data_IF_562115830574
#
_entry.id   IF_562115830574
#
_cell.length_a   1.000
_cell.length_b   1.000
_cell.length_c   1.000
_cell.angle_alpha   90.00
_cell.angle_beta   90.00
_cell.angle_gamma   90.00
#
_symmetry.space_group_name_H-M   'P 1'
#
loop_
_entity.id
_entity.type
_entity.pdbx_description
1 polymer ?
#
# COMPACT_ATOMS: atom_id res chain seq x y z
N UNK A 1 5.90 -19.46 -55.62
CA UNK A 1 7.35 -20.06 -54.65
C UNK A 1 7.91 -18.72 -54.21
N UNK A 2 8.21 -18.57 -53.07
CA UNK A 2 8.95 -19.33 -51.87
C UNK A 2 8.21 -18.70 -50.75
N UNK A 3 7.60 -20.03 -49.37
CA UNK A 3 7.19 -19.47 -48.63
C UNK A 3 8.38 -19.63 -48.18
N UNK A 4 8.37 -17.84 -47.09
CA UNK A 4 9.64 -17.65 -46.19
C UNK A 4 8.56 -17.98 -44.57
N UNK A 5 9.06 -19.20 -44.05
CA UNK A 5 8.62 -19.42 -42.45
C UNK A 5 9.82 -18.95 -41.87
N UNK A 6 9.10 -17.97 -41.18
CA UNK A 6 9.68 -17.43 -39.95
C UNK A 6 9.52 -17.68 -38.69
N UNK A 7 10.71 -18.78 -38.28
CA UNK A 7 11.13 -19.86 -36.91
C UNK A 7 11.02 -18.31 -36.04
N UNK A 8 10.52 -18.22 -35.51
CA UNK A 8 10.41 -17.51 -34.06
C UNK A 8 11.04 -18.67 -33.11
N UNK A 9 12.38 -18.44 -32.72
CA UNK A 9 12.82 -19.63 -31.83
C UNK A 9 12.76 -18.26 -30.45
N UNK A 10 12.13 -18.32 -29.63
CA UNK A 10 11.58 -17.46 -28.20
C UNK A 10 12.98 -18.62 -26.99
N UNK A 11 14.13 -18.45 -27.46
CA UNK A 11 14.87 -18.86 -26.27
C UNK A 11 14.06 -18.03 -24.97
N UNK A 12 14.14 -18.81 -23.67
CA UNK A 12 13.71 -18.14 -22.55
C UNK A 12 14.78 -17.45 -21.68
N UNK A 13 15.18 -16.32 -22.41
CA UNK A 13 16.39 -15.65 -21.54
C UNK A 13 16.04 -15.48 -20.04
N UNK A 14 16.19 -16.36 -19.60
CA UNK A 14 16.09 -16.08 -18.03
C UNK A 14 17.42 -15.47 -17.18
N UNK A 15 16.99 -14.53 -17.39
CA UNK A 15 18.28 -13.16 -16.37
C UNK A 15 17.64 -13.96 -15.08
N UNK A 16 18.24 -14.45 -14.32
CA UNK A 16 17.82 -14.90 -13.09
C UNK A 16 19.37 -14.04 -12.71
N UNK A 17 19.02 -12.79 -12.51
CA UNK A 17 20.36 -11.51 -11.63
C UNK A 17 20.55 -12.35 -10.10
N UNK A 18 21.74 -12.67 -9.67
CA UNK A 18 21.68 -13.23 -8.47
C UNK A 18 21.30 -12.31 -7.23
N UNK A 19 20.22 -12.99 -6.52
CA UNK A 19 19.54 -12.32 -5.18
C UNK A 19 20.80 -11.48 -4.27
N UNK A 20 20.80 -10.63 -4.32
CA UNK A 20 21.42 -10.26 -2.95
C UNK A 20 20.68 -10.13 -1.75
N UNK A 21 20.61 -10.91 -1.13
CA UNK A 21 20.66 -11.10 0.26
C UNK A 21 21.30 -9.93 1.02
N UNK A 22 21.62 -9.15 1.57
CA UNK A 22 22.93 -8.38 2.41
C UNK A 22 22.55 -6.92 1.28
N UNK A 23 21.93 -6.45 0.01
CA UNK A 23 21.87 -5.11 -0.97
C UNK A 23 21.13 -4.00 0.64
N UNK A 24 21.53 -2.67 0.05
CA UNK A 24 20.84 -2.07 1.41
C UNK A 24 19.44 -1.65 0.23
N UNK A 25 18.42 -1.43 0.90
CA UNK A 25 17.06 -1.40 0.33
C UNK A 25 16.82 -0.04 -0.13
N UNK A 26 16.25 0.11 -1.41
CA UNK A 26 16.38 1.15 -2.30
C UNK A 26 14.56 1.43 -2.62
N UNK A 27 14.24 2.95 -2.17
CA UNK A 27 13.03 3.85 -2.81
C UNK A 27 13.38 4.01 -4.23
N UNK A 28 12.96 3.98 -5.11
CA UNK A 28 13.25 4.86 -6.56
C UNK A 28 13.24 6.18 -6.24
N UNK A 29 13.30 7.31 -7.32
CA UNK A 29 13.30 8.70 -7.12
C UNK A 29 11.61 9.11 -7.59
N UNK A 30 12.02 8.24 -8.67
CA UNK A 30 10.49 8.35 -9.33
C UNK A 30 8.80 7.03 -9.50
N UNK A 31 8.32 6.85 -8.60
CA UNK A 31 7.43 5.93 -8.66
C UNK A 31 7.16 5.23 -10.04
N UNK A 32 6.54 3.96 -10.38
CA UNK A 32 6.47 3.51 -11.29
C UNK A 32 5.20 4.12 -11.59
N UNK A 33 4.36 5.07 -13.10
CA UNK A 33 2.91 5.03 -13.32
C UNK A 33 2.34 3.73 -13.49
N UNK A 34 1.11 3.54 -13.28
CA UNK A 34 -0.27 2.72 -13.74
C UNK A 34 0.32 1.94 -14.92
N UNK A 35 0.39 1.01 -15.11
CA UNK A 35 0.20 0.05 -16.21
C UNK A 35 -0.36 -1.49 -15.89
N UNK A 36 -1.72 -1.49 -16.76
CA UNK A 36 -2.38 -2.47 -17.03
C UNK A 36 -1.85 -3.98 -16.88
N UNK A 37 -0.49 -4.08 -17.86
CA UNK A 37 0.12 -5.17 -17.77
C UNK A 37 1.51 -5.45 -16.85
N UNK A 38 1.26 -4.99 -15.46
CA UNK A 38 1.84 -5.12 -14.58
C UNK A 38 1.58 -6.28 -14.09
N UNK A 39 2.84 -7.26 -14.14
CA UNK A 39 2.53 -8.84 -13.76
C UNK A 39 2.20 -9.05 -12.48
N UNK A 40 1.47 -10.63 -12.12
CA UNK A 40 1.00 -10.62 -10.61
C UNK A 40 2.76 -11.02 -10.16
N UNK A 41 2.36 -11.02 -8.62
CA UNK A 41 3.80 -11.90 -8.02
C UNK A 41 3.96 -13.38 -8.17
N UNK A 42 4.87 -13.95 -8.43
CA UNK A 42 5.62 -15.27 -8.53
C UNK A 42 6.77 -15.67 -7.85
N UNK A 43 6.48 -16.66 -7.37
CA UNK A 43 7.53 -17.48 -6.56
C UNK A 43 8.87 -16.85 -6.93
N UNK A 44 9.95 -16.27 -6.07
CA UNK A 44 11.11 -16.19 -5.59
C UNK A 44 11.44 -14.62 -6.92
N UNK A 45 10.46 -13.90 -6.96
CA UNK A 45 10.65 -12.58 -7.26
C UNK A 45 10.82 -11.58 -6.66
N UNK A 46 10.43 -12.05 -5.10
CA UNK A 46 10.83 -10.73 -4.52
C UNK A 46 10.82 -11.15 -3.03
N UNK A 47 12.20 -11.31 -2.56
CA UNK A 47 12.50 -11.44 -1.00
C UNK A 47 11.71 -10.81 0.16
N UNK A 48 12.10 -9.29 -0.52
CA UNK A 48 11.19 -8.12 0.51
C UNK A 48 10.43 -7.02 0.17
N UNK A 49 9.57 -6.53 -0.01
CA UNK A 49 8.88 -5.27 -0.70
C UNK A 49 9.40 -4.30 1.04
N UNK A 50 10.15 -3.19 -0.04
CA UNK A 50 9.78 -1.74 0.15
C UNK A 50 8.83 -0.99 0.80
N UNK A 51 7.35 -1.17 -0.04
CA UNK A 51 6.54 -0.49 -0.25
C UNK A 51 5.25 -1.66 -1.07
N UNK A 52 3.97 -1.41 -0.42
CA UNK A 52 2.73 -1.55 -0.81
C UNK A 52 2.28 -0.47 -1.17
N UNK A 53 0.89 0.34 -2.15
CA UNK A 53 0.22 0.62 -2.59
C UNK A 53 -0.82 0.08 -3.25
N UNK A 54 -2.16 0.81 -3.72
CA UNK A 54 -3.43 0.87 -4.36
C UNK A 54 -2.91 1.87 -5.83
N UNK A 55 -2.86 1.72 -7.16
CA UNK A 55 -2.26 1.74 -7.86
C UNK A 55 -4.00 1.86 -9.14
N UNK A 56 -4.68 2.87 -9.90
CA UNK A 56 -5.42 2.85 -10.33
C UNK A 56 -6.60 3.21 -10.17
N UNK A 57 -6.30 4.08 -8.63
CA UNK A 57 -7.53 4.52 -7.50
C UNK A 57 -8.28 6.02 -8.47
N UNK A 58 -9.63 6.02 -8.74
CA UNK A 58 -10.41 7.24 -8.81
C UNK A 58 -10.52 7.36 -10.53
N UNK A 59 -10.42 6.35 -11.08
CA UNK A 59 -11.11 6.68 -12.80
C UNK A 59 -11.93 5.74 -13.43
N UNK A 60 -12.44 6.29 -14.41
CA UNK A 60 -14.14 5.82 -14.98
C UNK A 60 -12.94 5.02 -15.80
N UNK A 61 -12.05 4.80 -16.74
CA UNK A 61 -12.32 4.63 -18.18
C UNK A 61 -11.33 2.64 -18.02
N UNK A 62 -11.80 1.72 -18.24
CA UNK A 62 -11.52 0.59 -17.92
C UNK A 62 -10.90 0.50 -16.57
N UNK A 63 -11.02 1.01 -15.30
CA UNK A 63 -10.78 0.66 -14.51
C UNK A 63 -11.02 -0.49 -13.62
N UNK A 64 -9.24 -0.80 -13.40
CA UNK A 64 -8.38 -1.53 -12.88
C UNK A 64 -7.77 -1.88 -12.03
N UNK A 65 -8.29 -0.88 -10.56
CA UNK A 65 -7.35 -0.81 -9.47
C UNK A 65 -6.66 -2.12 -9.31
N UNK A 66 -5.53 -1.76 -8.71
CA UNK A 66 -4.32 -3.02 -8.78
C UNK A 66 -3.66 -3.11 -7.04
N UNK A 67 -3.40 -3.95 -6.53
CA UNK A 67 -2.57 -3.98 -5.22
C UNK A 67 -1.28 -4.25 -5.90
N UNK A 68 -0.29 -3.28 -5.93
CA UNK A 68 1.04 -3.44 -6.58
C UNK A 68 1.86 -3.38 -5.16
N UNK A 69 3.02 -4.16 -4.95
CA UNK A 69 4.23 -4.33 -4.22
C UNK A 69 5.24 -3.97 -4.89
N UNK A 70 6.23 -3.03 -4.28
CA UNK A 70 7.49 -3.07 -4.52
C UNK A 70 8.15 -3.19 -4.28
N UNK A 71 9.58 -4.06 -4.55
CA UNK A 71 10.67 -4.88 -4.03
C UNK A 71 11.74 -3.67 -3.81
N UNK A 72 11.93 -4.21 -2.15
CA UNK A 72 13.49 -3.58 -1.72
C UNK A 72 14.37 -3.39 -2.70
N UNK A 73 14.86 -4.01 -3.80
CA UNK A 73 15.36 -3.98 -5.26
C UNK A 73 15.44 -2.27 -5.44
N UNK A 74 14.12 -1.29 -5.37
CA UNK A 74 13.48 -0.12 -6.12
C UNK A 74 13.24 -0.63 -7.80
N UNK A 75 13.41 -1.91 -8.01
CA UNK A 75 12.83 -1.63 -9.20
C UNK A 75 11.57 -2.62 -9.69
N UNK A 76 11.52 -4.02 -8.66
CA UNK A 76 10.59 -4.34 -9.42
C UNK A 76 9.19 -3.83 -8.76
N UNK A 77 8.44 -4.30 -9.66
CA UNK A 77 6.89 -4.10 -9.02
C UNK A 77 6.39 -5.22 -9.91
N UNK A 78 5.26 -5.82 -8.66
CA UNK A 78 4.02 -7.12 -8.92
C UNK A 78 2.92 -6.91 -8.17
N UNK A 79 1.85 -7.41 -8.92
CA UNK A 79 0.65 -7.47 -8.41
C UNK A 79 0.05 -8.48 -7.43
N UNK A 80 -0.23 -8.05 -5.87
CA UNK A 80 -0.49 -9.24 -5.07
C UNK A 80 -1.50 -9.01 -5.47
N UNK A 81 -2.15 -10.62 -6.38
CA UNK A 81 -2.93 -11.02 -6.66
C UNK A 81 -4.41 -11.54 -5.66
N UNK A 82 -3.61 -11.98 -4.65
CA UNK A 82 -4.66 -12.12 -3.16
C UNK A 82 -5.71 -10.75 -2.59
N UNK A 83 -4.50 -10.07 -2.82
CA UNK A 83 -5.63 -8.48 -2.53
C UNK A 83 -6.61 -8.34 -3.23
N UNK A 84 -6.24 -8.21 -4.94
CA UNK A 84 -7.29 -7.95 -5.66
C UNK A 84 -8.37 -9.09 -6.04
N UNK A 85 -7.84 -10.50 -6.03
CA UNK A 85 -9.47 -11.30 -5.42
C UNK A 85 -10.09 -10.85 -4.41
N UNK A 86 -10.13 -10.53 -3.18
CA UNK A 86 -10.86 -10.59 -2.27
C UNK A 86 -11.48 -8.94 -2.40
N UNK A 87 -11.42 -8.15 -2.96
CA UNK A 87 -12.30 -7.44 -3.55
C UNK A 87 -13.68 -7.05 -3.38
N UNK A 88 -14.25 -6.56 -2.85
CA UNK A 88 -15.47 -6.10 -2.74
C UNK A 88 -16.40 -5.17 -3.15
N UNK A 89 -17.77 -5.04 -3.66
CA UNK A 89 -18.79 -4.32 -4.39
C UNK A 89 -18.48 -3.06 -3.57
N UNK A 90 -18.80 -3.20 -2.24
CA UNK A 90 -18.99 -1.99 -1.14
C UNK A 90 -17.37 -1.05 -1.86
N UNK A 91 -16.79 -1.96 -1.96
CA UNK A 91 -15.10 -0.84 -2.06
C UNK A 91 -15.16 -0.51 -3.84
N UNK A 92 -15.93 -0.74 -4.27
CA UNK A 92 -15.91 -0.13 -5.70
C UNK A 92 -14.91 -0.60 -6.71
N UNK A 93 -14.79 -2.22 -6.34
CA UNK A 93 -13.61 -2.78 -6.69
C UNK A 93 -12.15 -2.37 -6.50
N UNK A 94 -11.84 -1.58 -5.46
CA UNK A 94 -10.38 -1.71 -4.79
C UNK A 94 -10.15 -2.52 -4.41
N UNK A 95 -8.57 -3.34 -4.42
CA UNK A 95 -7.86 -4.30 -3.99
C UNK A 95 -8.16 -4.36 -2.15
N UNK A 96 -8.05 -5.26 -1.65
CA UNK A 96 -8.68 -5.53 -0.20
C UNK A 96 -7.18 -5.02 0.28
N UNK A 97 -7.58 -4.43 1.29
CA UNK A 97 -7.43 -3.53 2.50
C UNK A 97 -5.86 -4.32 3.34
N UNK A 98 -4.85 -3.85 3.29
CA UNK A 98 -3.74 -4.57 3.54
C UNK A 98 -2.47 -4.16 4.13
N UNK A 99 -1.93 -4.46 5.00
CA UNK A 99 -0.79 -4.19 5.87
C UNK A 99 0.60 -4.93 5.42
N UNK A 100 1.44 -4.51 5.13
CA UNK A 100 2.84 -4.86 4.80
C UNK A 100 3.62 -5.02 6.58
N UNK A 101 3.94 -6.24 6.12
CA UNK A 101 5.38 -6.37 7.45
C UNK A 101 5.83 -5.37 7.84
N UNK A 102 6.95 -5.49 8.74
CA UNK A 102 8.04 -4.42 8.87
C UNK A 102 9.25 -4.69 8.34
N UNK A 103 9.38 -6.40 7.96
CA UNK A 103 10.47 -6.50 7.29
C UNK A 103 10.24 -6.50 5.64
N UNK A 104 9.17 -6.14 5.32
CA UNK A 104 8.51 -6.50 4.04
C UNK A 104 8.49 -7.77 3.53
N UNK A 105 8.78 -8.66 4.22
CA UNK A 105 8.29 -10.00 3.92
C UNK A 105 7.03 -10.70 3.56
N UNK A 106 6.08 -10.30 3.98
CA UNK A 106 4.95 -10.99 3.60
C UNK A 106 3.64 -10.17 3.69
N UNK A 107 2.60 -9.82 3.34
CA UNK A 107 1.17 -8.78 3.42
C UNK A 107 0.45 -9.60 4.25
N UNK A 108 -0.45 -9.10 5.07
CA UNK A 108 -1.50 -9.24 5.89
C UNK A 108 -2.53 -8.45 5.02
N UNK A 109 -3.80 -9.35 4.45
CA UNK A 109 -4.50 -8.90 4.05
C UNK A 109 -6.14 -9.46 4.36
N UNK A 110 -6.80 -8.61 4.82
CA UNK A 110 -8.29 -8.04 4.71
C UNK A 110 -9.25 -8.92 3.99
N UNK A 111 -10.20 -9.46 4.80
CA UNK A 111 -11.55 -9.49 3.74
C UNK A 111 -12.86 -8.48 4.19
N UNK A 112 -12.77 -7.34 3.66
CA UNK A 112 -13.67 -6.53 4.13
C UNK A 112 -15.46 -6.97 4.01
N UNK A 113 -15.46 -8.40 2.95
CA UNK A 113 -17.06 -8.32 3.19
C UNK A 113 -17.61 -9.42 3.87
N UNK A 114 -16.66 -9.97 4.97
CA UNK A 114 -17.36 -11.05 5.67
C UNK A 114 -16.53 -12.29 5.40
N UNK A 115 -16.32 -13.21 6.29
CA UNK A 115 -16.22 -14.66 5.80
C UNK A 115 -15.01 -15.13 6.94
N UNK A 116 -14.86 -14.38 7.89
CA UNK A 116 -14.07 -14.54 9.56
C UNK A 116 -12.90 -14.91 8.68
N UNK A 117 -12.00 -14.61 7.68
CA UNK A 117 -10.61 -14.86 7.86
C UNK A 117 -9.89 -13.71 7.48
N UNK A 118 -8.69 -13.55 7.77
CA UNK A 118 -7.65 -13.14 7.48
C UNK A 118 -6.59 -13.86 6.54
N UNK A 119 -6.26 -13.29 5.29
CA UNK A 119 -5.24 -13.70 5.04
C UNK A 119 -3.29 -13.25 4.85
N UNK A 120 -2.13 -14.30 5.14
CA UNK A 120 -1.35 -13.54 5.35
C UNK A 120 -0.51 -14.45 4.00
N UNK A 121 0.78 -13.18 3.02
CA UNK A 121 0.62 -13.84 1.61
C UNK A 121 2.08 -13.15 2.06
N UNK A 122 2.82 -14.79 1.67
CA UNK A 122 4.51 -14.37 1.65
C UNK A 122 5.16 -13.90 0.38
N UNK A 123 5.97 -12.71 0.44
CA UNK A 123 6.22 -12.28 -0.91
C UNK A 123 7.42 -12.97 -1.62
N UNK A 124 8.42 -13.95 -0.54
CA UNK A 124 9.33 -14.78 -1.39
C UNK A 124 8.94 -16.40 -2.12
N UNK A 125 7.92 -16.93 -1.65
CA UNK A 125 7.52 -18.26 -2.48
C UNK A 125 5.80 -18.00 -2.68
N UNK A 126 5.07 -16.65 -2.81
CA UNK A 126 3.95 -16.72 -3.01
C UNK A 126 3.25 -17.62 -2.13
N UNK A 127 3.16 -17.94 -0.87
CA UNK A 127 2.23 -18.87 -0.25
C UNK A 127 1.75 -18.23 0.69
N UNK A 128 0.23 -18.69 0.79
CA UNK A 128 -0.77 -18.00 1.59
C UNK A 128 -1.10 -19.00 2.96
N UNK A 129 -1.98 -18.32 3.74
CA UNK A 129 -2.54 -19.23 5.01
C UNK A 129 -3.77 -17.83 5.72
N UNK A 130 -4.76 -18.63 5.40
CA UNK A 130 -5.90 -17.90 6.31
C UNK A 130 -5.78 -18.03 7.81
N UNK A 131 -6.32 -17.19 8.62
CA UNK A 131 -6.63 -17.27 9.67
C UNK A 131 -7.67 -16.85 10.31
N UNK A 132 -8.50 -17.76 11.06
CA UNK A 132 -9.97 -17.72 11.43
C UNK A 132 -10.22 -16.71 12.53
N UNK A 133 -10.99 -15.52 12.42
CA UNK A 133 -10.92 -14.31 13.27
C UNK A 133 -12.50 -14.31 14.07
N UNK A 134 -12.94 -15.37 13.61
CA UNK A 134 -14.31 -16.06 14.32
C UNK A 134 -15.64 -15.04 13.52
N UNK A 135 -16.86 -15.81 14.27
CA UNK A 135 -18.04 -15.09 13.88
C UNK A 135 -18.26 -14.81 12.48
N UNK A 136 -17.77 -15.10 11.06
CA UNK A 136 -18.35 -14.79 9.68
C UNK A 136 -18.04 -13.26 8.98
N UNK A 137 -17.41 -12.40 10.30
CA UNK A 137 -17.22 -11.15 10.38
C UNK A 137 -16.04 -10.61 9.34
N UNK A 138 -16.30 -9.03 8.97
CA UNK A 138 -15.65 -8.54 7.98
C UNK A 138 -14.36 -8.35 8.68
N UNK A 139 -13.19 -8.11 7.85
CA UNK A 139 -11.89 -7.57 8.93
C UNK A 139 -11.23 -6.71 7.89
N UNK A 140 -10.84 -5.42 8.48
CA UNK A 140 -9.77 -4.73 7.98
C UNK A 140 -8.19 -4.45 8.49
N UNK A 141 -7.47 -4.96 8.47
CA UNK A 141 -5.89 -4.54 8.97
C UNK A 141 -5.53 -3.39 8.82
N UNK A 142 -4.78 -2.67 10.23
CA UNK A 142 -5.00 -1.37 9.97
C UNK A 142 -3.67 -0.74 10.83
N UNK A 143 -2.88 -1.79 11.37
CA UNK A 143 -1.67 -1.76 11.62
C UNK A 143 -1.01 -3.00 11.51
N UNK A 144 0.62 -2.79 11.94
CA UNK A 144 1.12 -4.68 12.26
C UNK A 144 2.25 -3.93 13.49
N UNK A 145 2.81 -4.94 14.52
CA UNK A 145 3.37 -4.62 15.75
C UNK A 145 5.21 -4.92 14.90
N UNK A 146 5.53 -4.20 15.61
CA UNK A 146 7.36 -4.42 14.97
C UNK A 146 8.15 -5.75 14.88
N UNK A 147 7.28 -6.62 15.89
CA UNK A 147 8.17 -7.83 15.71
C UNK A 147 7.43 -8.84 14.88
N UNK A 148 6.19 -8.55 13.71
CA UNK A 148 5.26 -8.40 12.73
C UNK A 148 4.39 -10.29 13.63
N UNK A 149 4.10 -10.06 14.53
CA UNK A 149 3.45 -11.00 15.31
C UNK A 149 1.89 -10.70 15.68
N UNK A 150 1.62 -9.65 15.40
CA UNK A 150 0.87 -9.27 16.31
C UNK A 150 -0.26 -7.93 15.24
N UNK A 151 -1.47 -8.10 14.68
CA UNK A 151 -2.13 -7.35 13.90
C UNK A 151 -2.95 -6.75 14.61
N UNK A 152 -3.06 -5.10 14.20
CA UNK A 152 -4.89 -4.59 14.75
C UNK A 152 -5.65 -5.07 13.68
N UNK A 153 -6.74 -4.94 13.79
CA UNK A 153 -8.04 -5.59 12.95
C UNK A 153 -9.05 -4.54 13.29
N UNK A 154 -9.83 -3.60 12.45
CA UNK A 154 -11.26 -3.39 12.23
C UNK A 154 -11.94 -4.87 12.25
N UNK A 155 -13.18 -4.75 13.28
CA UNK A 155 -13.85 -5.87 12.32
C UNK A 155 -15.39 -5.79 12.60
N UNK A 156 -16.33 -6.31 11.54
CA UNK A 156 -17.75 -5.87 11.54
C UNK A 156 -18.74 -6.85 10.97
N UNK A 157 -19.45 -7.35 11.85
CA UNK A 157 -20.56 -8.00 11.16
C UNK A 157 -21.23 -8.00 9.98
N UNK A 158 -21.06 -6.93 9.28
CA UNK A 158 -21.42 -6.06 8.14
C UNK A 158 -20.19 -5.76 7.15
N UNK A 159 -20.56 -5.81 6.19
CA UNK A 159 -18.81 -5.12 5.35
C UNK A 159 -18.57 -3.93 5.79
N UNK A 160 -17.26 -3.76 5.87
CA UNK A 160 -16.42 -2.70 5.90
C UNK A 160 -15.60 -1.74 4.76
N UNK A 161 -16.42 -0.63 4.39
CA UNK A 161 -15.85 -0.15 3.39
C UNK A 161 -16.27 1.33 3.47
N UNK A 162 -15.06 2.44 3.54
CA UNK A 162 -14.86 3.62 3.29
C UNK A 162 -15.91 4.40 2.72
N UNK A 163 -16.41 3.85 1.57
CA UNK A 163 -17.31 4.61 0.73
C UNK A 163 -18.45 4.63 1.24
N UNK A 164 -18.89 2.96 2.35
CA UNK A 164 -20.31 3.78 2.58
C UNK A 164 -20.49 4.67 4.03
N UNK A 165 -19.33 5.37 3.92
CA UNK A 165 -19.77 6.55 5.41
C UNK A 165 -19.26 7.95 3.87
N UNK A 166 -20.03 8.83 4.48
CA UNK A 166 -19.59 10.18 3.54
C UNK A 166 -18.60 11.05 3.75
N UNK A 167 -17.67 10.35 5.02
CA UNK A 167 -16.52 11.07 5.12
C UNK A 167 -15.64 10.47 5.17
N UNK A 168 -15.69 9.05 4.30
CA UNK A 168 -15.15 8.06 3.76
C UNK A 168 -13.99 7.83 5.01
N UNK A 169 -14.97 7.17 6.13
CA UNK A 169 -14.25 6.36 7.28
C UNK A 169 -15.01 5.16 7.67
N UNK A 170 -13.75 3.92 7.44
CA UNK A 170 -14.17 2.85 8.80
C UNK A 170 -15.24 3.34 9.43
N UNK A 171 -15.61 1.67 9.46
CA UNK A 171 -16.67 1.85 11.35
C UNK A 171 -16.82 1.07 11.91
N UNK A 172 -15.84 0.32 12.55
CA UNK A 172 -15.59 -1.30 13.14
C UNK A 172 -14.80 -1.03 14.46
N UNK A 173 -15.41 -2.68 15.18
CA UNK A 173 -14.93 -2.63 16.70
C UNK A 173 -13.51 -2.89 16.37
N UNK A 174 -12.54 -2.64 17.87
CA UNK A 174 -11.35 -2.89 17.29
C UNK A 174 -11.03 -4.27 18.13
N UNK A 175 -10.00 -4.99 17.23
CA UNK A 175 -9.22 -6.37 18.05
C UNK A 175 -7.77 -6.35 17.37
N UNK A 176 -7.16 -7.04 17.81
CA UNK A 176 -6.05 -7.67 18.18
C UNK A 176 -5.70 -8.86 17.57
N UNK A 177 -5.14 -9.55 16.29
CA UNK A 177 -4.85 -10.97 16.25
C UNK A 177 -3.33 -11.19 16.31
N UNK A 178 -3.42 -12.70 16.84
CA UNK A 178 -1.58 -13.12 16.75
C UNK A 178 -1.59 -13.75 15.58
N UNK A 179 -0.67 -13.40 15.15
CA UNK A 179 -0.20 -14.46 13.47
C UNK A 179 0.45 -15.51 14.19
N UNK A 180 0.82 -16.32 14.95
CA UNK A 180 1.48 -17.38 15.40
C UNK A 180 0.42 -18.39 15.68
N UNK A 181 -0.66 -17.90 16.49
CA UNK A 181 -1.17 -18.89 17.34
C UNK A 181 -2.78 -18.25 17.26
N UNK A 182 -2.92 -17.56 15.79
CA UNK A 182 -4.39 -17.33 15.78
C UNK A 182 -5.15 -16.82 16.89
N UNK A 183 -5.00 -15.90 17.88
CA UNK A 183 -5.34 -16.06 19.51
C UNK A 183 -5.98 -14.26 18.87
N UNK A 184 -7.21 -14.47 19.01
CA UNK A 184 -7.77 -13.42 18.65
C UNK A 184 -8.11 -12.41 20.10
N UNK A 185 -7.92 -10.91 20.40
CA UNK A 185 -8.50 -10.42 21.77
C UNK A 185 -9.05 -9.10 21.13
N UNK A 186 -10.03 -8.89 21.68
CA UNK A 186 -11.31 -7.80 21.82
C UNK A 186 -10.90 -6.54 22.66
N UNK A 187 -10.92 -5.55 22.52
CA UNK A 187 -11.17 -4.28 23.00
C UNK A 187 -12.59 -3.95 23.22
N UNK A 188 -12.89 -4.43 24.05
CA UNK A 188 -15.17 -4.29 24.60
C UNK A 188 -15.16 -2.98 24.17
N UNK A 189 -14.43 -1.72 25.01
CA UNK A 189 -14.99 -0.73 24.75
C UNK A 189 -14.73 -0.13 23.53
N UNK A 190 -13.85 -0.35 22.29
CA UNK A 190 -13.39 0.59 21.35
C UNK A 190 -14.10 -0.60 19.81
N UNK A 191 -15.73 -0.36 20.02
CA UNK A 191 -16.84 -0.79 19.22
C UNK A 191 -16.95 -0.06 17.96
N UNK A 192 -16.73 1.29 17.52
CA UNK A 192 -16.56 2.29 16.92
C UNK A 192 -15.14 3.03 16.06
N UNK A 193 -14.37 2.30 15.67
CA UNK A 193 -12.88 3.30 15.45
C UNK A 193 -12.78 2.99 14.05
N UNK A 194 -12.32 4.27 13.78
CA UNK A 194 -12.29 4.67 12.18
C UNK A 194 -10.89 4.39 12.01
N UNK A 195 -9.85 4.79 12.84
CA UNK A 195 -8.56 4.04 12.61
C UNK A 195 -7.61 3.73 13.48
N UNK A 196 -6.41 3.19 13.85
CA UNK A 196 -5.81 2.82 15.00
C UNK A 196 -4.28 2.27 14.35
N UNK A 197 -3.36 2.44 15.40
CA UNK A 197 -2.11 2.25 15.47
C UNK A 197 -1.46 1.75 16.58
N UNK A 198 -1.08 0.65 16.17
CA UNK A 198 -0.30 0.05 17.73
C UNK A 198 1.31 0.40 17.91
N UNK A 199 1.29 0.59 19.24
CA UNK A 199 2.66 1.01 19.54
C UNK A 199 4.10 0.03 19.39
N UNK A 200 5.58 0.63 18.99
CA UNK A 200 6.42 -0.91 18.85
C UNK A 200 6.48 -1.96 19.43
N UNK A 201 6.66 -1.13 20.88
CA UNK A 201 6.61 -2.29 21.74
C UNK A 201 5.07 -2.90 22.00
N UNK A 202 4.15 -2.67 21.53
CA UNK A 202 2.99 -3.34 21.49
C UNK A 202 2.16 -2.98 22.83
N UNK A 203 2.21 -2.53 23.88
CA UNK A 203 1.88 -1.73 25.07
C UNK A 203 0.73 -0.83 24.59
N UNK A 204 1.13 0.25 24.03
CA UNK A 204 -0.22 0.89 24.18
C UNK A 204 -0.92 1.07 22.51
N UNK A 205 -1.97 1.41 22.09
CA UNK A 205 -2.86 1.68 21.10
C UNK A 205 -3.19 3.16 21.09
N UNK A 206 -3.21 3.67 19.55
CA UNK A 206 -3.94 5.15 19.34
C UNK A 206 -5.08 4.44 18.03
N UNK A 207 -6.20 5.06 18.60
CA UNK A 207 -7.53 5.09 17.82
C UNK A 207 -8.03 6.14 17.63
N UNK A 208 -8.81 6.30 16.53
CA UNK A 208 -9.22 7.57 16.07
C UNK A 208 -11.37 6.91 16.31
N UNK A 209 -11.75 7.11 17.24
CA UNK A 209 -13.24 7.21 17.32
C UNK A 209 -14.16 8.44 17.14
N UNK A 210 -15.28 7.62 17.48
CA UNK A 210 -16.64 8.77 17.17
C UNK A 210 -16.43 10.05 18.54
N UNK A 211 -16.00 9.41 19.05
CA UNK A 211 -15.53 11.10 20.69
C UNK A 211 -14.01 10.91 20.48
N UNK A 212 -13.43 11.50 19.60
CA UNK A 212 -12.10 11.62 19.18
C UNK A 212 -11.03 10.38 19.49
N UNK A 213 -9.89 11.05 19.88
CA UNK A 213 -8.36 10.26 19.66
C UNK A 213 -8.05 10.02 20.98
N UNK A 214 -8.20 8.48 21.00
CA UNK A 214 -7.97 7.75 22.53
C UNK A 214 -6.44 6.88 22.17
N UNK A 215 -6.37 6.86 23.39
CA UNK A 215 -4.75 6.23 23.97
C UNK A 215 -5.36 5.20 25.00
N UNK A 216 -4.95 4.09 24.18
CA UNK A 216 -5.42 2.83 24.88
C UNK A 216 -4.38 1.40 25.51
N UNK A 217 -4.42 1.38 27.01
CA UNK A 217 -3.34 0.04 27.41
C UNK A 217 -3.78 -1.04 26.84
N UNK A 218 -2.35 -1.36 26.23
CA UNK A 218 -2.89 -3.05 25.72
C UNK A 218 -3.15 -3.99 26.63
N UNK A 219 -2.83 -3.94 27.75
CA UNK A 219 -2.41 -4.50 29.41
C UNK A 219 -4.26 -4.63 29.59
N UNK A 220 -4.58 -3.73 29.88
CA UNK A 220 -5.63 -3.90 30.92
C UNK A 220 -7.25 -3.28 29.84
N UNK A 221 -7.18 -2.40 28.93
CA UNK A 221 -7.71 -1.94 27.90
C UNK A 221 -8.81 -0.59 28.36
N UNK A 222 -7.99 -0.17 29.10
CA UNK A 222 -8.40 1.14 29.57
C UNK A 222 -7.89 2.42 28.44
N UNK A 223 -9.07 3.24 28.45
CA UNK A 223 -8.91 3.98 27.14
C UNK A 223 -8.79 5.65 27.87
N UNK A 224 -7.67 6.40 27.50
CA UNK A 224 -8.13 7.82 27.95
C UNK A 224 -7.87 8.77 26.63
N UNK A 225 -8.87 9.59 26.76
CA UNK A 225 -8.93 10.59 25.90
C UNK A 225 -7.51 11.16 25.51
N UNK A 226 -6.85 11.52 23.97
CA UNK A 226 -5.92 12.63 24.26
C UNK A 226 -6.45 14.02 23.69
N UNK A 227 -6.27 15.26 24.46
CA UNK A 227 -6.79 16.37 24.41
C UNK A 227 -5.65 17.09 23.49
N UNK A 228 -5.86 16.78 22.15
CA UNK A 228 -5.41 17.12 20.76
C UNK A 228 -6.11 18.11 20.24
N UNK A 229 -6.35 19.25 19.38
CA UNK A 229 -6.96 19.83 18.93
C UNK A 229 -6.60 19.10 17.42
N UNK A 230 -7.92 18.60 16.61
CA UNK A 230 -8.00 17.98 15.21
C UNK A 230 -9.35 19.11 14.81
N UNK A 231 -8.95 19.45 13.38
CA UNK A 231 -10.26 20.58 12.52
C UNK A 231 -10.68 20.02 11.74
N UNK A 232 -10.68 18.77 11.64
CA UNK A 232 -11.61 17.84 10.77
C UNK A 232 -11.40 16.74 11.26
N UNK A 233 -12.06 15.46 10.63
CA UNK A 233 -11.86 13.89 10.64
C UNK A 233 -9.87 13.62 10.54
N UNK A 234 -9.08 13.40 11.31
CA UNK A 234 -8.20 12.64 11.37
C UNK A 234 -8.16 11.69 10.30
N UNK A 235 -7.09 10.80 10.42
CA UNK A 235 -6.59 9.82 9.29
C UNK A 235 -5.37 9.64 10.53
N UNK A 236 -5.07 8.20 11.23
CA UNK A 236 -4.15 7.67 11.93
C UNK A 236 -3.90 6.61 11.30
N UNK A 237 -2.67 6.32 10.79
CA UNK A 237 -1.89 5.60 9.51
C UNK A 237 -1.82 4.34 10.76
N UNK A 238 -1.32 3.42 10.23
CA UNK A 238 -0.88 2.15 10.99
C UNK A 238 0.69 2.25 11.34
N UNK A 239 1.83 3.22 10.91
CA UNK A 239 2.62 3.29 11.23
C UNK A 239 2.76 5.19 11.64
N UNK A 240 1.94 5.26 12.33
CA UNK A 240 1.95 6.55 12.89
C UNK A 240 2.70 6.94 14.63
N UNK A 241 2.89 5.50 15.04
CA UNK A 241 4.04 5.99 16.11
C UNK A 241 5.55 6.07 15.50
N UNK A 242 5.86 7.27 16.25
CA UNK A 242 7.62 6.96 16.54
C UNK A 242 8.40 5.45 16.73
N UNK A 243 9.77 5.67 16.09
CA UNK A 243 10.48 4.18 16.37
C UNK A 243 10.13 4.03 18.12
N UNK A 244 11.11 4.75 18.76
CA UNK A 244 10.73 4.66 20.26
C UNK A 244 9.63 4.95 21.17
N UNK A 245 8.55 4.95 20.29
CA UNK A 245 6.86 4.43 20.87
C UNK A 245 6.62 5.99 21.65
N UNK A 246 7.49 7.10 21.32
CA UNK A 246 7.17 8.15 22.42
C UNK A 246 6.40 9.46 21.99
N UNK A 247 6.31 9.30 20.41
CA UNK A 247 5.66 10.50 19.33
C UNK A 247 4.50 9.70 18.75
N UNK A 248 3.55 10.68 18.19
CA UNK A 248 2.26 9.87 17.64
C UNK A 248 2.77 10.82 16.43
N UNK A 249 2.78 10.76 15.00
CA UNK A 249 2.45 11.67 13.58
C UNK A 249 0.47 11.38 13.32
N UNK A 250 0.02 12.46 12.80
CA UNK A 250 -1.17 12.19 11.59
C UNK A 250 -1.48 13.68 11.52
N UNK A 251 -2.38 13.50 10.44
CA UNK A 251 -2.46 14.70 9.53
C UNK A 251 -3.87 14.73 9.53
N UNK A 252 -4.48 16.12 9.88
CA UNK A 252 -5.67 16.60 10.29
C UNK A 252 -5.69 17.75 8.97
N UNK A 253 -6.64 18.09 8.27
CA UNK A 253 -6.31 18.44 7.02
C UNK A 253 -4.98 19.16 6.68
N UNK A 254 -4.65 20.35 6.37
CA UNK A 254 -3.18 20.61 5.91
C UNK A 254 -2.07 20.73 7.17
N UNK A 255 -2.33 20.16 8.24
CA UNK A 255 -1.69 19.81 9.45
C UNK A 255 -0.96 18.94 9.55
N UNK A 256 0.90 18.37 9.90
CA UNK A 256 0.86 17.38 10.86
C UNK A 256 0.82 17.80 11.98
N UNK A 257 0.71 16.83 12.64
CA UNK A 257 0.28 17.16 13.97
C UNK A 257 0.92 16.08 15.05
N UNK A 258 2.21 16.35 15.43
CA UNK A 258 3.42 15.78 15.99
C UNK A 258 2.72 15.69 18.06
N UNK A 259 2.41 14.12 18.42
CA UNK A 259 1.98 14.20 19.84
C UNK A 259 3.13 13.56 21.06
N UNK A 260 3.81 14.42 21.56
CA UNK A 260 4.52 13.13 22.46
C UNK A 260 3.34 12.55 23.87
N UNK A 261 3.93 11.49 23.50
CA UNK A 261 2.96 10.63 24.47
C UNK A 261 3.78 9.78 25.93
N UNK A 262 4.54 10.55 26.39
CA UNK A 262 5.78 9.84 27.35
C UNK A 262 4.75 10.90 28.61
N UNK A 263 4.29 12.12 28.23
CA UNK A 263 3.75 13.04 29.35
C UNK A 263 2.64 12.90 29.84
N UNK A 264 2.65 13.67 31.67
CA UNK A 264 1.23 13.33 32.05
C UNK A 264 -0.08 14.24 31.35
N UNK A 265 0.72 15.17 30.10
CA UNK A 265 -0.38 15.83 29.43
C UNK A 265 0.70 15.79 28.25
N UNK A 266 -0.68 15.44 26.91
CA UNK A 266 0.55 15.25 26.10
C UNK A 266 0.43 16.38 25.51
N UNK A 267 1.88 16.50 24.69
CA UNK A 267 2.57 18.10 24.05
C UNK A 267 2.09 17.46 22.70
N UNK A 268 1.49 18.62 22.03
CA UNK A 268 1.10 19.14 20.83
C UNK A 268 1.92 19.78 20.00
N UNK A 269 2.22 19.42 18.58
CA UNK A 269 2.43 20.55 17.70
C UNK A 269 1.71 20.69 16.59
N UNK A 270 1.31 21.58 15.78
CA UNK A 270 0.95 21.30 14.45
C UNK A 270 2.30 21.79 13.65
N UNK A 271 2.58 21.44 12.33
CA UNK A 271 3.26 21.64 11.73
C UNK A 271 2.51 21.91 10.03
N UNK A 272 2.23 23.48 9.71
CA UNK A 272 1.62 23.61 8.56
C UNK A 272 2.25 22.77 7.20
N UNK A 273 1.48 22.50 6.11
CA UNK A 273 2.00 21.40 5.13
C UNK A 273 1.57 22.41 3.73
N UNK A 274 2.19 23.16 3.27
CA UNK A 274 1.95 24.10 2.40
C UNK A 274 2.38 23.46 0.71
N UNK A 275 1.11 24.01 -0.30
CA UNK A 275 0.84 23.31 -1.26
C UNK A 275 0.40 22.15 -1.64
N UNK A 276 0.11 21.55 0.00
CA UNK A 276 -0.62 19.98 -0.55
C UNK A 276 -2.46 19.98 -0.45
N UNK A 277 -2.69 19.03 -1.21
CA UNK A 277 -4.29 18.87 -0.88
C UNK A 277 -4.60 18.02 -0.17
N UNK A 278 -4.06 16.58 -0.59
CA UNK A 278 -4.53 15.74 0.59
C UNK A 278 -3.02 14.93 1.18
N UNK A 279 -3.19 14.91 2.70
CA UNK A 279 -1.81 13.47 2.45
C UNK A 279 -1.95 12.51 4.10
N UNK A 280 -0.88 12.06 4.01
CA UNK A 280 -0.89 10.65 5.30
C UNK A 280 0.11 10.77 5.99
N UNK A 281 0.60 10.59 7.12
CA UNK A 281 1.86 10.09 7.43
C UNK A 281 1.50 8.85 7.55
N UNK A 282 3.00 7.65 6.92
CA UNK A 282 2.78 6.82 6.72
C UNK A 282 4.38 5.87 7.03
N UNK A 283 4.56 6.72 8.31
CA UNK A 283 5.40 6.02 8.95
C UNK A 283 6.77 7.15 9.46
N UNK A 284 7.82 6.71 9.60
CA UNK A 284 9.25 7.30 10.29
C UNK A 284 10.24 7.34 9.59
N UNK A 285 11.33 7.90 9.34
CA UNK A 285 12.67 7.41 9.28
C UNK A 285 13.15 7.19 10.68
N UNK A 286 13.63 7.82 11.67
CA UNK A 286 13.87 7.97 12.89
C UNK A 286 12.64 8.78 14.08
N UNK A 287 13.05 8.76 14.87
CA UNK A 287 12.41 9.54 16.34
C UNK A 287 11.99 11.08 16.04
N UNK A 288 12.51 11.73 14.76
CA UNK A 288 12.65 13.16 14.60
C UNK A 288 11.60 13.47 12.93
N UNK A 289 12.04 12.66 12.19
CA UNK A 289 11.52 12.38 10.97
C UNK A 289 10.25 11.47 10.10
N UNK A 290 9.20 12.12 9.76
CA UNK A 290 8.11 11.48 9.67
C UNK A 290 8.26 11.32 8.02
N UNK A 291 7.80 10.16 7.47
CA UNK A 291 7.57 10.08 6.23
C UNK A 291 5.83 10.32 5.57
N UNK A 292 5.74 11.42 4.95
CA UNK A 292 5.02 11.75 4.10
C UNK A 292 4.59 11.27 2.88
N UNK A 293 3.06 10.65 2.31
CA UNK A 293 2.81 10.97 1.12
C UNK A 293 1.44 11.40 0.69
N UNK A 294 1.95 12.74 0.33
CA UNK A 294 0.95 13.96 -0.14
C UNK A 294 0.43 14.14 -1.65
N UNK A 295 -0.57 14.35 -1.69
CA UNK A 295 -0.97 15.12 -3.33
C UNK A 295 -1.13 16.28 -3.56
N UNK A 296 0.02 17.14 -4.61
CA UNK A 296 -0.32 18.67 -4.90
C UNK A 296 -1.03 18.86 -5.86
N UNK A 297 -2.17 18.30 -6.41
CA UNK A 297 -2.68 18.50 -7.57
C UNK A 297 -3.82 17.54 -7.48
N UNK A 298 -5.26 18.56 -7.70
CA UNK A 298 -6.84 18.26 -7.25
C UNK A 298 -7.02 17.55 -8.75
N UNK A 299 -6.48 18.09 -10.23
CA UNK A 299 -6.79 17.37 -10.91
C UNK A 299 -5.91 16.41 -12.41
N UNK A 300 -4.63 16.58 -11.34
CA UNK A 300 -3.42 15.94 -11.80
C UNK A 300 -3.30 14.52 -11.15
N UNK A 301 -3.90 14.13 -10.22
CA UNK A 301 -3.40 12.72 -9.08
C UNK A 301 -2.23 12.80 -9.19
N UNK A 302 -1.14 13.90 -9.12
CA UNK A 302 0.34 14.00 -8.76
C UNK A 302 0.35 13.68 -7.05
N UNK A 303 1.71 12.75 -7.09
CA UNK A 303 1.70 12.55 -5.43
C UNK A 303 3.36 12.57 -5.15
N UNK A 304 3.60 12.47 -3.92
CA UNK A 304 4.83 12.69 -3.67
C UNK A 304 5.24 11.71 -1.80
N UNK A 305 6.62 11.55 -2.30
CA UNK A 305 7.20 10.86 -0.87
C UNK A 305 7.77 11.98 -0.34
N UNK A 306 7.99 12.57 0.96
CA UNK A 306 8.86 13.69 1.57
C UNK A 306 9.10 13.18 2.90
N UNK A 307 10.17 13.09 3.26
CA UNK A 307 10.40 13.83 4.90
C UNK A 307 10.41 15.17 5.50
N UNK A 308 9.57 15.06 6.90
CA UNK A 308 9.23 16.10 7.47
C UNK A 308 9.91 16.29 8.81
N UNK A 309 10.93 17.03 9.09
CA UNK A 309 11.60 17.44 10.13
C UNK A 309 10.79 17.91 11.16
N UNK A 310 10.61 17.13 12.48
CA UNK A 310 9.46 17.47 13.88
C UNK A 310 9.90 18.37 14.25
N UNK A 311 10.77 19.02 14.40
CA UNK A 311 11.27 19.98 14.95
C UNK A 311 11.47 21.37 14.43
N UNK A 312 11.58 21.69 13.12
CA UNK A 312 12.44 22.60 12.32
C UNK A 312 10.96 22.96 11.73
N UNK A 313 10.25 21.61 11.19
CA UNK A 313 9.15 21.81 9.60
C UNK A 313 9.84 21.58 8.15
N UNK A 314 11.04 21.67 8.26
CA UNK A 314 11.95 21.38 7.12
C UNK A 314 11.05 20.52 6.66
N UNK A 315 10.63 20.09 5.01
CA UNK A 315 10.18 19.58 4.64
C UNK A 315 11.39 18.70 3.01
N UNK A 316 11.56 17.60 2.95
CA UNK A 316 12.68 17.56 1.89
C UNK A 316 11.50 16.47 1.02
N UNK A 317 11.20 16.54 -0.02
CA UNK A 317 10.69 15.59 -1.04
C UNK A 317 11.63 14.77 -1.59
N UNK A 318 11.53 13.37 -2.11
CA UNK A 318 12.41 12.37 -1.87
C UNK A 318 12.37 12.05 -3.43
N UNK A 319 10.90 11.32 -3.11
CA UNK A 319 10.04 10.62 -4.56
C UNK A 319 9.15 11.44 -4.75
N UNK A 320 8.74 11.03 -6.42
CA UNK A 320 7.57 11.37 -6.76
C UNK A 320 6.68 10.53 -7.37
N UNK A 321 5.69 10.39 -7.70
CA UNK A 321 4.27 9.89 -8.49
C UNK A 321 3.57 10.53 -9.86
N UNK A 322 4.33 10.57 -11.20
CA UNK A 322 3.16 11.23 -11.95
C UNK A 322 2.56 10.35 -12.36
N UNK A 323 1.31 10.80 -13.15
CA UNK A 323 0.31 9.70 -13.60
C UNK A 323 0.19 9.62 -15.32
N UNK A 324 0.65 8.68 -15.90
CA UNK A 324 0.65 8.57 -17.43
C UNK A 324 -0.88 8.92 -17.79
N UNK A 325 -0.94 8.69 -19.51
CA UNK A 325 -2.19 9.37 -19.95
C UNK A 325 -3.76 8.36 -19.31
N UNK A 326 -3.63 7.44 -18.63
CA UNK A 326 -4.24 6.75 -17.55
C UNK A 326 -5.14 7.88 -16.81
N UNK A 327 -4.25 8.80 -15.97
CA UNK A 327 -4.42 9.68 -14.76
C UNK A 327 -4.63 9.03 -13.89
N UNK A 328 -4.35 7.81 -13.75
CA UNK A 328 -4.70 6.78 -12.32
C UNK A 328 -3.52 7.56 -10.90
N UNK A 329 -4.43 7.60 -10.06
CA UNK A 329 -3.88 7.99 -8.86
C UNK A 329 -3.37 6.68 -8.01
N UNK A 330 -1.96 6.84 -7.52
CA UNK A 330 -1.44 6.34 -6.14
C UNK A 330 -2.58 6.80 -5.16
N UNK A 331 -2.61 5.68 -3.86
CA UNK A 331 -2.78 5.28 -2.82
C UNK A 331 -2.86 4.53 -1.55
N UNK A 332 -3.21 4.83 -0.49
CA UNK A 332 -3.17 3.80 0.31
C UNK A 332 -1.83 3.25 -0.03
N UNK A 333 -1.08 4.18 0.11
CA UNK A 333 0.72 3.49 0.36
C UNK A 333 1.03 2.96 1.93
N UNK A 334 1.48 2.13 2.05
CA UNK A 334 2.46 1.31 3.17
C UNK A 334 3.70 1.09 2.87
N UNK A 335 4.38 0.92 3.78
CA UNK A 335 5.75 0.65 4.02
C UNK A 335 6.33 -0.23 4.62
N UNK A 336 7.01 -0.54 4.63
CA UNK A 336 7.93 -1.56 5.68
C UNK A 336 8.91 -0.91 6.51
N UNK A 337 8.36 -0.90 7.26
CA UNK A 337 9.12 -0.01 8.42
C UNK A 337 10.24 -0.13 8.88
N UNK A 338 10.53 -1.47 9.05
CA UNK A 338 11.99 -1.69 9.40
C UNK A 338 13.32 -1.30 8.18
N UNK A 339 12.73 -1.11 7.00
CA UNK A 339 13.67 -0.88 5.66
C UNK A 339 13.38 0.55 5.51
N UNK A 340 12.30 1.35 6.18
CA UNK A 340 12.17 2.80 5.83
C UNK A 340 13.77 3.76 6.20
N UNK A 341 14.42 3.35 7.52
CA UNK A 341 15.23 4.04 7.75
C UNK A 341 16.53 4.03 7.35
N UNK A 342 16.79 2.86 6.35
CA UNK A 342 18.00 2.63 6.05
C UNK A 342 18.41 2.82 4.39
N UNK A 343 16.81 2.79 4.14
CA UNK A 343 16.49 3.10 2.64
C UNK A 343 17.61 3.71 1.68
N UNK A 344 18.28 3.54 0.69
CA UNK A 344 18.58 4.98 -0.07
C UNK A 344 17.78 5.28 -1.29
N UNK A 345 17.49 6.65 -2.06
CA UNK A 345 16.81 7.08 -2.92
C UNK A 345 17.75 7.02 -4.04
N UNK A 346 17.31 6.34 -5.24
CA UNK A 346 17.72 5.95 -6.33
C UNK A 346 16.68 6.32 -7.57
N UNK A 347 17.82 6.30 -8.83
CA UNK A 347 16.74 6.26 -9.76
C UNK A 347 16.98 5.13 -10.41
N UNK A 348 15.45 4.29 -10.72
CA UNK A 348 16.03 2.89 -10.81
C UNK A 348 14.80 2.83 -12.05
N UNK A 349 15.14 2.08 -13.34
CA UNK A 349 14.18 1.62 -14.26
C UNK A 349 13.31 0.69 -13.58
N UNK A 350 11.69 0.74 -14.15
CA UNK A 350 10.29 -0.56 -13.45
C UNK A 350 10.58 -1.22 -14.45
N UNK A 351 10.77 -2.38 -13.72
CA UNK A 351 10.48 -3.78 -13.71
C UNK A 351 9.18 -4.58 -13.58
N UNK A 352 8.13 -4.44 -14.64
CA UNK A 352 6.70 -4.37 -14.30
C UNK A 352 6.46 -6.39 -14.69
N UNK A 353 7.70 -6.85 -15.03
CA UNK A 353 7.38 -8.58 -15.54
C UNK A 353 7.53 -8.63 -16.86
N UNK A 354 6.65 -9.99 -17.13
CA UNK A 354 6.96 -9.86 -18.94
C UNK A 354 5.25 -9.78 -19.11
N UNK A 355 4.94 -9.22 -20.14
CA UNK A 355 3.89 -9.35 -20.68
C UNK A 355 3.42 -10.82 -21.04
N UNK A 356 2.23 -10.91 -21.21
CA UNK A 356 2.12 -12.61 -21.11
C UNK A 356 1.74 -13.38 -22.70
N UNK A 357 2.62 -14.23 -23.28
CA UNK A 357 2.81 -14.50 -24.52
C UNK A 357 1.82 -14.36 -25.70
N UNK A 358 0.70 -14.78 -24.75
CA UNK A 358 -0.15 -14.52 -25.59
C UNK A 358 -0.87 -12.99 -26.32
N UNK A 359 -0.55 -12.01 -25.42
CA UNK A 359 -0.53 -10.27 -25.82
C UNK A 359 0.22 -10.08 -26.71
N UNK A 360 1.63 -10.57 -27.08
CA UNK A 360 2.77 -10.16 -27.51
C UNK A 360 2.36 -10.95 -29.05
N UNK A 361 1.95 -12.06 -29.18
CA UNK A 361 1.45 -13.07 -30.09
C UNK A 361 0.23 -12.11 -30.74
N UNK A 362 -0.55 -11.62 -30.08
CA UNK A 362 -1.78 -11.10 -30.90
C UNK A 362 -1.51 -9.61 -31.23
N UNK A 363 -0.65 -8.50 -30.56
CA UNK A 363 0.27 -7.43 -30.72
C UNK A 363 0.41 -7.41 -32.44
N UNK A 364 1.41 -8.65 -31.94
CA UNK A 364 2.61 -8.72 -33.69
C UNK A 364 1.84 -9.61 -35.01
N UNK A 365 0.56 -9.80 -34.51
CA UNK A 365 -0.11 -10.59 -35.58
C UNK A 365 -1.10 -9.26 -35.77
N UNK A 366 -1.62 -8.70 -34.72
CA UNK A 366 -2.35 -7.15 -35.44
C UNK A 366 -1.55 -6.30 -36.26
N UNK A 367 0.22 -5.96 -35.63
CA UNK A 367 0.70 -5.17 -37.14
C UNK A 367 0.73 -5.95 -38.08
N UNK A 368 1.26 -7.41 -38.02
CA UNK A 368 1.73 -8.31 -38.94
C UNK A 368 0.21 -7.73 -39.57
N UNK A 369 -0.61 -7.69 -39.68
CA UNK A 369 -2.24 -7.64 -40.57
C UNK A 369 -1.97 -6.10 -40.65
N UNK A 370 -1.69 -5.52 -40.18
CA UNK A 370 -1.80 -3.87 -40.52
C UNK A 370 -0.55 -3.96 -41.52
N UNK A 371 0.46 -4.08 -41.16
CA UNK A 371 1.66 -4.20 -42.12
C UNK A 371 1.16 -4.64 -43.29
N UNK A 372 0.48 -5.65 -43.53
CA UNK A 372 -0.04 -6.67 -45.07
C UNK A 372 -0.70 -5.85 -45.51
N UNK A 373 -1.71 -5.23 -44.69
CA UNK A 373 -3.15 -4.41 -45.44
C UNK A 373 -2.85 -3.42 -46.10
N UNK A 374 -1.50 -2.83 -45.68
CA UNK A 374 -0.72 -1.34 -45.93
C UNK A 374 0.19 -1.31 -47.27
N UNK A 375 0.85 -2.30 -47.58
CA UNK A 375 2.18 -2.91 -48.33
C UNK A 375 0.90 -2.84 -49.50
N UNK A 376 1.61 -2.16 -50.84
CA UNK A 376 1.46 -1.99 -52.28
C UNK A 376 1.62 -3.28 -52.61
N UNK A 377 0.67 -4.10 -53.06
CA UNK A 377 -0.02 -5.17 -54.15
C UNK A 377 0.83 -5.01 -55.32
N UNK A 378 2.05 -5.58 -55.75
CA UNK A 378 2.11 -5.34 -56.79
C UNK A 378 1.59 -6.16 -58.12
N UNK A 379 0.92 -5.14 -58.85
CA UNK A 379 -0.29 -6.02 -59.88
C UNK A 379 1.16 -6.95 -60.83
N UNK A 380 1.45 -8.02 -61.27
CA UNK A 380 1.80 -8.48 -61.87
C UNK A 380 1.46 -8.67 -63.40
N UNK A 381 1.93 -7.72 -63.88
CA UNK A 381 1.07 -7.41 -65.91
C UNK A 381 1.33 -8.93 -66.23
N UNK A 382 0.40 -9.18 -66.65
CA UNK A 382 0.09 -10.39 -67.42
C UNK A 382 1.82 -10.36 -69.10
N UNK A 383 2.46 -11.01 -69.18
CA UNK A 383 2.97 -11.18 -69.94
C UNK A 383 2.46 -11.78 -71.43
N UNK A 384 2.41 -11.45 -72.42
CA UNK A 384 1.77 -11.67 -73.43
C UNK A 384 3.40 -12.57 -74.18
#
# INVERSE_FOLDING_TARGET
>A
MTAIGLLVVALPYVWSAPHPGTAEPIFPSTVAAYDWWTSGLSASEMDAAIAMYRNGVGVEFFDAPQAVVLASDGSTYRRLGVSEELTIADDQGDPAPSVLSPDGTFVVVGNAGGGSEVTVATLRDNSQRSLDIGNGRAAVPVSIRADGKQVLLLVSTGSLSRYTDYTFRLHGALVSLNLDTGAVREYATLTDVNSAALSPDGARIVADTGDGIVLVDVADGSAQLLDVPVIDAPYIDGDAWSPNGQRLAFLSGNELHIVAVSEAQPVHRAIPLTGIEFGTAIGWRDDTSVLLHTSDDPEGNRSSFSWVDTESGDTERFSEYTPNFTGAALGSADFARDLVSVMVVADRPADRGFLPLGVNSALALALGFVVWAVSPRSSASPRN
#
